data_IF_521585740608
#
_entry.id   IF_521585740608
#
_cell.length_a   1.000
_cell.length_b   1.000
_cell.length_c   1.000
_cell.angle_alpha   90.00
_cell.angle_beta   90.00
_cell.angle_gamma   90.00
#
_symmetry.space_group_name_H-M   'P 1'
#
loop_
_entity.id
_entity.type
_entity.pdbx_description
1 polymer ?
#
# COMPACT_ATOMS: atom_id res chain seq x y z
N UNK A 1 18.11 -1.37 -8.94
CA UNK A 1 17.28 -2.64 -9.75
C UNK A 1 17.90 -3.42 -10.76
N UNK A 2 17.51 -5.18 -10.07
CA UNK A 2 17.67 -5.81 -11.32
C UNK A 2 15.94 -5.83 -11.91
N UNK A 3 15.84 -6.39 -13.28
CA UNK A 3 14.86 -6.71 -13.67
C UNK A 3 14.31 -8.04 -13.13
N UNK A 4 12.83 -7.90 -12.59
CA UNK A 4 12.31 -9.06 -11.71
C UNK A 4 11.58 -10.39 -12.93
N UNK A 5 11.47 -9.81 -14.39
CA UNK A 5 10.95 -10.17 -15.34
C UNK A 5 10.65 -9.57 -16.86
N UNK A 6 10.02 -10.07 -17.73
CA UNK A 6 9.66 -8.87 -18.61
C UNK A 6 8.80 -7.65 -18.34
N UNK A 7 8.54 -7.12 -18.60
CA UNK A 7 7.30 -5.80 -18.43
C UNK A 7 5.79 -7.07 -18.31
N UNK A 8 5.16 -6.91 -17.50
CA UNK A 8 3.74 -6.87 -18.09
C UNK A 8 4.02 -8.68 -17.05
N UNK A 9 4.73 -9.28 -17.06
CA UNK A 9 5.02 -11.07 -16.42
C UNK A 9 4.70 -10.80 -14.79
N UNK A 10 5.45 -9.96 -14.37
CA UNK A 10 5.49 -9.99 -12.88
C UNK A 10 5.00 -8.55 -12.22
N UNK A 11 4.35 -8.46 -11.02
CA UNK A 11 3.91 -6.91 -10.00
C UNK A 11 5.27 -6.75 -9.54
N UNK A 12 5.82 -5.71 -9.22
CA UNK A 12 6.67 -4.81 -7.93
C UNK A 12 6.04 -3.81 -8.12
N UNK A 13 5.18 -3.20 -6.74
CA UNK A 13 5.48 -1.54 -6.81
C UNK A 13 6.50 -0.67 -6.82
N UNK A 14 6.46 0.09 -7.26
CA UNK A 14 7.65 1.19 -7.20
C UNK A 14 7.82 2.52 -7.27
N UNK A 15 8.20 3.40 -6.69
CA UNK A 15 7.86 4.51 -6.18
C UNK A 15 8.24 5.49 -7.13
N UNK A 16 9.90 4.93 -7.70
CA UNK A 16 10.48 5.83 -8.82
C UNK A 16 9.73 5.56 -10.33
N UNK A 17 9.32 4.39 -10.20
CA UNK A 17 8.36 4.42 -11.65
C UNK A 17 6.97 5.15 -11.76
N UNK A 18 6.46 5.81 -10.58
CA UNK A 18 5.78 7.01 -10.18
C UNK A 18 6.55 8.26 -10.26
N UNK A 19 7.88 8.12 -9.76
CA UNK A 19 8.46 9.79 -10.48
C UNK A 19 8.36 10.06 -11.75
N UNK A 20 8.93 8.76 -12.72
CA UNK A 20 8.94 8.91 -13.98
C UNK A 20 7.50 8.76 -14.53
N UNK A 21 6.40 8.73 -13.96
CA UNK A 21 5.07 9.19 -14.40
C UNK A 21 4.83 10.95 -13.96
N UNK A 22 5.18 11.39 -13.35
CA UNK A 22 5.50 12.77 -12.80
C UNK A 22 6.52 13.52 -13.30
N UNK A 23 7.36 12.68 -13.99
CA UNK A 23 8.62 13.41 -15.67
C UNK A 23 7.73 13.84 -16.38
N UNK A 24 7.02 12.71 -17.06
CA UNK A 24 6.05 12.66 -18.39
C UNK A 24 5.04 13.52 -18.25
N UNK A 25 4.11 13.61 -17.50
CA UNK A 25 3.20 15.09 -17.23
C UNK A 25 3.82 16.02 -17.37
N UNK A 26 5.15 16.38 -16.55
CA UNK A 26 5.45 17.38 -16.84
C UNK A 26 5.95 17.93 -18.71
N UNK A 27 6.59 16.69 -19.00
CA UNK A 27 7.18 16.69 -20.44
C UNK A 27 6.21 16.86 -20.76
N UNK A 28 4.86 16.35 -21.29
CA UNK A 28 3.57 16.51 -22.04
C UNK A 28 2.77 17.79 -21.61
N UNK A 29 2.48 18.22 -20.44
CA UNK A 29 2.27 19.61 -20.71
C UNK A 29 2.58 21.04 -20.10
N UNK A 30 4.23 20.54 -20.16
CA UNK A 30 5.08 21.74 -19.82
C UNK A 30 4.94 22.95 -18.68
N UNK A 31 4.26 22.02 -17.27
CA UNK A 31 3.66 22.36 -15.65
C UNK A 31 4.24 21.36 -15.35
N UNK A 32 4.94 22.15 -14.17
CA UNK A 32 4.99 21.25 -12.64
C UNK A 32 4.40 20.54 -12.54
N UNK A 33 4.91 19.16 -11.59
CA UNK A 33 4.01 18.18 -11.76
C UNK A 33 2.80 18.46 -9.96
N UNK A 34 3.86 19.55 -9.32
CA UNK A 34 3.18 19.52 -7.68
C UNK A 34 1.79 20.81 -8.84
N UNK A 35 1.91 21.56 -9.53
CA UNK A 35 1.22 23.02 -10.23
C UNK A 35 -0.34 22.29 -10.93
N UNK A 36 0.47 21.05 -11.80
CA UNK A 36 -0.46 20.49 -12.47
C UNK A 36 -1.20 19.89 -11.84
N UNK A 37 -1.09 19.36 -10.39
CA UNK A 37 -2.08 18.71 -9.83
C UNK A 37 -2.76 19.42 -8.77
N UNK A 38 -2.18 20.45 -8.51
CA UNK A 38 -3.31 21.19 -7.86
C UNK A 38 -3.91 22.17 -8.70
N UNK A 39 -3.64 22.50 -10.16
CA UNK A 39 -5.05 23.16 -10.70
C UNK A 39 -5.91 22.26 -11.57
N UNK A 40 -5.26 20.98 -11.69
CA UNK A 40 -5.98 20.48 -12.68
C UNK A 40 -7.12 19.45 -11.79
N UNK A 41 -6.89 19.34 -10.28
CA UNK A 41 -7.79 18.47 -9.27
C UNK A 41 -7.73 19.02 -7.72
N UNK A 42 -6.69 19.82 -7.57
CA UNK A 42 -7.57 19.63 -6.44
C UNK A 42 -7.92 21.14 -5.97
N UNK A 43 -7.73 22.39 -6.57
CA UNK A 43 -8.23 23.36 -6.90
C UNK A 43 -9.53 23.54 -7.48
N UNK A 44 -9.57 22.79 -8.80
CA UNK A 44 -11.28 22.35 -9.24
C UNK A 44 -12.26 21.96 -7.94
N UNK A 45 -11.99 20.52 -7.80
CA UNK A 45 -12.75 19.83 -6.77
C UNK A 45 -12.99 20.92 -4.73
N UNK A 46 -12.05 21.74 -5.10
CA UNK A 46 -12.37 22.68 -3.59
C UNK A 46 -11.65 22.28 -2.39
N UNK A 47 -10.53 21.54 -2.69
CA UNK A 47 -9.95 20.65 -1.93
C UNK A 47 -8.70 21.89 -0.86
N UNK A 48 -9.17 22.69 -0.20
CA UNK A 48 -8.89 23.75 0.23
C UNK A 48 -7.48 23.89 1.16
N UNK A 49 -7.45 22.86 2.11
CA UNK A 49 -6.76 21.91 2.72
C UNK A 49 -5.77 21.15 2.71
N UNK A 50 -4.91 20.56 1.12
CA UNK A 50 -4.78 19.89 0.36
C UNK A 50 -3.34 20.79 -0.07
N UNK A 51 -2.27 20.56 0.10
CA UNK A 51 -0.82 21.15 -0.45
C UNK A 51 0.51 20.04 -0.62
N UNK A 52 1.54 20.43 -1.31
CA UNK A 52 2.54 19.97 -1.56
C UNK A 52 3.66 20.13 -0.32
N UNK A 53 3.00 21.24 0.83
CA UNK A 53 4.12 22.04 1.03
C UNK A 53 3.64 21.78 2.40
N UNK A 54 5.44 22.00 2.96
CA UNK A 54 5.00 21.09 4.56
C UNK A 54 4.87 22.63 5.51
N UNK A 55 4.27 21.63 6.74
CA UNK A 55 3.02 22.97 7.38
C UNK A 55 3.75 24.27 8.21
N UNK A 56 5.19 23.83 7.95
CA UNK A 56 6.11 24.97 8.41
C UNK A 56 5.94 26.17 7.52
N UNK A 57 5.95 25.91 5.92
CA UNK A 57 5.47 26.75 5.02
C UNK A 57 4.35 26.86 4.23
N UNK A 58 2.93 26.45 5.29
CA UNK A 58 1.72 26.50 5.16
C UNK A 58 1.31 27.78 6.28
N UNK A 59 0.09 28.33 5.98
CA UNK A 59 -0.81 29.42 6.79
C UNK A 59 -1.68 28.32 7.52
N UNK A 60 -1.66 27.10 7.56
CA UNK A 60 -1.84 26.58 8.42
C UNK A 60 -1.62 25.81 9.72
N UNK A 61 -2.42 26.33 10.36
CA UNK A 61 -1.89 25.79 11.98
C UNK A 61 -2.41 24.85 12.58
N UNK A 62 -3.67 24.50 11.87
CA UNK A 62 -4.28 22.85 12.15
C UNK A 62 -4.23 21.83 11.54
N UNK A 63 -2.38 21.53 11.73
CA UNK A 63 -1.57 20.39 11.07
C UNK A 63 -1.22 19.24 12.34
N UNK A 64 -1.29 18.00 12.36
CA UNK A 64 -0.55 16.98 12.75
C UNK A 64 0.68 16.85 13.25
N UNK A 65 1.51 16.95 13.88
CA UNK A 65 2.56 16.47 14.81
C UNK A 65 2.71 15.04 14.63
N UNK A 66 3.72 14.49 13.92
CA UNK A 66 4.28 13.41 13.81
C UNK A 66 4.58 12.74 14.80
N UNK A 67 4.56 11.23 14.87
CA UNK A 67 5.19 10.12 15.86
C UNK A 67 5.93 9.07 15.73
N UNK A 68 7.17 8.89 15.53
CA UNK A 68 7.18 7.24 15.78
C UNK A 68 6.60 6.48 16.28
N UNK A 69 6.98 4.89 16.51
CA UNK A 69 6.24 3.92 17.18
C UNK A 69 6.42 4.01 19.07
N UNK A 70 7.55 4.60 19.19
CA UNK A 70 7.87 4.97 20.81
C UNK A 70 6.94 6.69 21.30
N UNK A 71 6.42 7.05 20.20
CA UNK A 71 5.93 8.34 20.49
C UNK A 71 7.07 9.62 20.22
N UNK A 72 8.44 9.58 19.83
CA UNK A 72 9.42 10.56 19.63
C UNK A 72 9.02 11.56 18.51
N UNK A 73 8.36 12.43 18.40
CA UNK A 73 7.98 13.39 17.53
C UNK A 73 9.14 13.78 16.22
N UNK A 74 8.77 13.30 15.37
CA UNK A 74 9.18 13.56 14.17
C UNK A 74 9.18 15.11 13.02
N UNK A 75 9.63 15.42 12.34
CA UNK A 75 9.18 16.45 11.47
C UNK A 75 8.98 16.07 10.19
N UNK A 76 8.48 16.84 9.60
CA UNK A 76 7.90 16.84 8.01
C UNK A 76 9.26 16.35 7.21
N UNK A 77 9.19 15.03 6.45
CA UNK A 77 10.26 15.25 5.48
C UNK A 77 10.15 15.89 4.04
N UNK A 78 11.31 16.49 3.78
CA UNK A 78 11.46 16.98 2.55
C UNK A 78 11.72 16.07 1.54
N UNK A 79 10.68 15.83 0.50
CA UNK A 79 10.77 14.72 -0.57
C UNK A 79 11.62 15.31 -1.46
N UNK A 80 11.67 16.85 -1.90
CA UNK A 80 12.27 17.15 -3.68
C UNK A 80 11.61 16.74 -4.56
N UNK A 81 11.79 15.60 -4.97
CA UNK A 81 11.00 15.21 -6.55
C UNK A 81 10.16 13.76 -6.11
N UNK A 82 10.83 13.46 -4.67
CA UNK A 82 9.72 12.04 -4.26
C UNK A 82 8.16 12.85 -3.86
N UNK A 83 8.34 13.97 -4.10
CA UNK A 83 6.83 14.42 -4.03
C UNK A 83 5.71 13.88 -4.94
N UNK A 84 5.84 13.09 -5.94
CA UNK A 84 5.22 12.56 -6.84
C UNK A 84 4.84 11.32 -6.51
N UNK A 85 5.46 10.57 -5.60
CA UNK A 85 5.39 8.79 -4.89
C UNK A 85 4.50 9.19 -3.48
N UNK A 86 4.58 10.39 -3.53
CA UNK A 86 3.69 10.66 -1.65
C UNK A 86 3.96 12.05 -0.97
N UNK A 87 4.03 13.56 -1.81
CA UNK A 87 3.84 14.77 -1.30
C UNK A 87 3.08 15.51 -0.50
N UNK A 88 1.66 14.61 -1.23
CA UNK A 88 0.30 15.68 -0.89
C UNK A 88 0.04 14.80 0.93
N UNK A 89 -0.13 16.18 1.24
CA UNK A 89 -0.87 16.88 2.72
C UNK A 89 -1.88 16.78 2.46
N UNK A 90 -2.99 16.30 3.16
CA UNK A 90 -4.71 16.76 3.14
C UNK A 90 -5.19 16.65 4.49
N UNK A 91 -6.61 16.52 4.77
CA UNK A 91 -7.39 16.58 5.43
C UNK A 91 -8.69 15.36 5.30
N UNK A 92 -9.03 14.74 6.44
CA UNK A 92 -10.15 13.90 6.24
C UNK A 92 -11.21 14.39 5.19
N UNK A 93 -11.59 15.70 5.22
CA UNK A 93 -12.49 16.40 4.50
C UNK A 93 -12.54 16.49 3.47
N UNK A 94 -10.81 16.87 2.71
CA UNK A 94 -10.71 17.44 1.42
C UNK A 94 -10.34 15.78 0.74
N UNK A 95 -10.01 14.77 1.26
CA UNK A 95 -10.02 13.34 0.61
C UNK A 95 -11.25 12.53 0.47
N UNK A 96 -12.41 13.36 1.54
CA UNK A 96 -13.72 12.96 1.05
C UNK A 96 -14.16 13.19 -0.27
N UNK A 97 -13.72 14.72 -0.59
CA UNK A 97 -13.96 15.40 -1.52
C UNK A 97 -13.54 14.62 -3.10
N UNK A 98 -12.20 14.45 -2.39
CA UNK A 98 -11.50 13.54 -3.56
C UNK A 98 -11.99 11.87 -4.16
N UNK A 99 -12.91 11.32 -2.73
CA UNK A 99 -13.29 10.43 -2.98
C UNK A 99 -14.70 10.38 -4.09
N UNK A 100 -15.25 11.90 -3.97
CA UNK A 100 -16.73 11.95 -4.77
C UNK A 100 -16.03 12.10 -6.16
N UNK A 101 -14.87 12.14 -6.34
CA UNK A 101 -14.16 11.96 -8.19
C UNK A 101 -14.22 10.40 -8.59
N UNK A 102 -14.78 9.59 -7.65
CA UNK A 102 -14.86 7.76 -7.86
C UNK A 102 -16.48 7.89 -7.67
N UNK A 103 -16.98 8.41 -7.03
CA UNK A 103 -18.62 8.35 -6.44
C UNK A 103 -19.89 8.77 -6.73
N UNK A 104 -19.09 10.43 -7.48
CA UNK A 104 -20.46 10.77 -7.60
C UNK A 104 -19.53 11.51 -9.08
N UNK A 105 -20.95 11.25 -10.15
CA UNK A 105 -20.86 11.02 -11.67
C UNK A 105 -20.31 12.70 -11.98
N UNK A 106 -21.63 13.54 -11.58
CA UNK A 106 -22.09 14.84 -11.26
C UNK A 106 -20.92 15.66 -10.97
N UNK A 107 -20.13 15.23 -9.94
CA UNK A 107 -19.12 16.13 -9.46
C UNK A 107 -17.62 16.15 -9.69
N UNK A 108 -17.56 14.51 -10.43
CA UNK A 108 -16.19 13.93 -11.36
C UNK A 108 -16.44 14.53 -12.65
N UNK A 109 -17.93 15.02 -13.37
CA UNK A 109 -17.80 15.47 -14.63
C UNK A 109 -17.48 17.28 -14.84
N UNK A 110 -17.71 17.41 -13.20
CA UNK A 110 -17.81 19.38 -12.77
C UNK A 110 -16.17 19.45 -12.56
N UNK A 111 -15.55 18.40 -12.45
CA UNK A 111 -13.85 18.66 -11.55
C UNK A 111 -13.01 18.31 -12.88
N UNK A 112 -12.84 16.85 -13.50
CA UNK A 112 -12.25 16.77 -14.32
C UNK A 112 -12.82 15.71 -15.88
N UNK A 113 -13.76 16.66 -15.83
CA UNK A 113 -14.81 16.45 -16.92
C UNK A 113 -15.08 14.64 -17.53
N UNK A 114 -14.97 14.09 -18.99
CA UNK A 114 -15.64 13.64 -18.87
C UNK A 114 -14.24 12.00 -18.34
N UNK A 115 -13.71 12.31 -18.02
CA UNK A 115 -12.27 10.86 -17.79
C UNK A 115 -13.08 10.14 -16.82
N UNK A 116 -12.91 9.32 -17.30
CA UNK A 116 -13.23 8.10 -17.11
C UNK A 116 -12.10 7.70 -15.96
N UNK A 117 -13.03 6.89 -14.46
CA UNK A 117 -12.12 6.53 -13.40
C UNK A 117 -12.27 5.10 -13.39
N UNK A 118 -13.19 4.44 -14.05
CA UNK A 118 -13.15 2.94 -14.38
C UNK A 118 -12.28 1.98 -14.78
N UNK A 119 -11.15 2.70 -15.78
CA UNK A 119 -9.97 2.18 -16.22
C UNK A 119 -8.55 1.90 -14.91
N UNK A 120 -8.87 3.22 -14.11
CA UNK A 120 -7.50 3.53 -12.92
C UNK A 120 -8.50 2.00 -12.05
N UNK A 121 -9.24 1.19 -12.10
CA UNK A 121 -10.15 0.27 -11.45
C UNK A 121 -9.86 -1.39 -12.10
N UNK A 122 -9.17 -0.94 -13.13
CA UNK A 122 -8.87 -2.44 -14.34
C UNK A 122 -7.64 -3.39 -12.97
N UNK A 123 -8.28 -4.50 -13.54
CA UNK A 123 -6.91 -5.99 -12.43
C UNK A 123 -6.14 -5.73 -13.45
N UNK A 124 -5.18 -4.87 -13.68
CA UNK A 124 -3.62 -5.00 -14.10
C UNK A 124 -2.97 -5.83 -13.82
N UNK A 125 -2.98 -5.99 -12.44
CA UNK A 125 -1.90 -7.65 -11.70
C UNK A 125 -2.93 -7.73 -10.70
N UNK A 126 -1.99 -9.58 -10.28
CA UNK A 126 -2.72 -9.87 -8.96
C UNK A 126 -1.44 -9.99 -8.00
N UNK A 127 -2.28 -9.08 -6.42
CA UNK A 127 -1.41 -9.00 -5.29
C UNK A 127 -1.46 -9.88 -4.43
N UNK A 128 -2.57 -10.77 -3.95
CA UNK A 128 -2.32 -11.17 -3.15
C UNK A 128 -4.54 -12.11 -3.38
N UNK A 129 -4.34 -13.02 -3.44
CA UNK A 129 -5.74 -13.92 -3.32
C UNK A 129 -6.71 -13.18 -4.73
N UNK A 130 -7.87 -12.37 -3.89
CA UNK A 130 -8.92 -11.54 -4.28
C UNK A 130 -8.30 -9.90 -4.57
N UNK A 131 -7.10 -9.86 -4.57
CA UNK A 131 -6.93 -8.29 -4.34
C UNK A 131 -5.77 -8.35 -5.36
N UNK A 132 -6.40 -7.41 -6.31
CA UNK A 132 -5.80 -6.58 -8.15
C UNK A 132 -5.07 -5.49 -7.20
N UNK A 133 -4.17 -5.13 -8.30
CA UNK A 133 -3.66 -3.66 -8.62
C UNK A 133 -4.00 -3.24 -9.92
N UNK A 134 -4.88 -1.82 -9.90
CA UNK A 134 -5.20 -1.01 -10.99
C UNK A 134 -3.65 0.16 -11.55
N UNK A 135 -4.48 1.37 -12.16
CA UNK A 135 -3.72 2.66 -12.49
C UNK A 135 -3.77 3.46 -10.68
N UNK A 136 -2.47 3.20 -10.15
CA UNK A 136 -2.61 3.89 -8.41
C UNK A 136 -3.86 2.84 -7.07
N UNK A 137 -4.05 2.12 -7.43
CA UNK A 137 -5.15 1.64 -6.98
C UNK A 137 -5.66 0.55 -6.54
N UNK A 138 -5.58 -0.58 -5.37
CA UNK A 138 -5.72 -2.04 -4.71
C UNK A 138 -7.21 -1.83 -5.22
N UNK A 139 -7.77 -2.95 -5.96
CA UNK A 139 -8.89 -3.85 -5.88
C UNK A 139 -9.71 -4.99 -5.13
N UNK A 140 -10.51 -5.08 -4.74
CA UNK A 140 -11.15 -5.99 -3.69
C UNK A 140 -12.54 -6.37 -4.01
N UNK A 141 -12.58 -6.96 -5.62
CA UNK A 141 -13.87 -7.03 -5.85
C UNK A 141 -15.16 -7.93 -4.80
N UNK A 142 -14.27 -8.35 -4.18
CA UNK A 142 -15.45 -9.73 -3.28
C UNK A 142 -14.41 -8.92 -1.71
N UNK A 143 -14.86 -8.03 -1.19
CA UNK A 143 -14.61 -7.47 0.12
C UNK A 143 -16.34 -7.67 0.60
N UNK A 144 -16.51 -8.89 1.24
CA UNK A 144 -17.65 -8.79 2.37
C UNK A 144 -18.72 -8.87 1.40
N UNK A 145 -19.39 -9.02 0.17
CA UNK A 145 -20.15 -8.79 -0.60
C UNK A 145 -20.17 -7.29 -1.18
N UNK A 146 -19.36 -6.61 -1.08
CA UNK A 146 -18.84 -5.41 -2.62
C UNK A 146 -17.76 -5.37 -2.70
N UNK A 147 -17.68 -4.50 -3.41
CA UNK A 147 -16.18 -3.86 -4.37
C UNK A 147 -15.73 -3.17 -3.23
N UNK A 148 -14.45 -3.08 -2.61
CA UNK A 148 -13.16 -2.09 -2.25
C UNK A 148 -12.08 -1.84 -2.91
N UNK A 149 -12.12 -0.23 -3.25
CA UNK A 149 -10.83 0.00 -4.00
C UNK A 149 -10.64 1.14 -2.81
N UNK A 150 -8.74 0.96 -2.94
CA UNK A 150 -8.51 1.70 -2.27
C UNK A 150 -7.15 1.79 -2.30
N UNK A 151 -6.29 2.82 -1.38
CA UNK A 151 -5.20 3.24 -1.34
C UNK A 151 -4.26 3.49 -0.02
N UNK A 152 -3.40 2.65 0.56
CA UNK A 152 -2.67 2.76 1.43
C UNK A 152 -1.12 3.82 1.12
N UNK A 153 -0.84 4.64 2.62
CA UNK A 153 -0.04 5.63 2.57
C UNK A 153 0.55 5.38 4.04
N UNK A 154 2.30 5.65 3.66
CA UNK A 154 2.92 5.87 4.89
C UNK A 154 3.71 6.71 4.65
N UNK A 155 4.35 7.15 5.95
CA UNK A 155 5.78 8.21 5.86
C UNK A 155 6.22 8.12 7.03
N UNK A 156 7.51 7.97 7.86
CA UNK A 156 8.01 8.10 9.09
C UNK A 156 6.84 8.99 10.11
N UNK A 157 6.65 8.65 10.67
CA UNK A 157 5.24 9.43 11.34
C UNK A 157 3.91 8.98 11.48
N UNK A 158 3.52 9.06 10.28
CA UNK A 158 2.29 9.01 9.52
C UNK A 158 2.52 7.78 8.98
N UNK A 159 0.70 7.29 9.06
CA UNK A 159 -0.20 6.19 7.98
C UNK A 159 -1.57 6.39 7.62
N UNK A 160 -1.82 6.40 6.54
CA UNK A 160 -3.11 6.77 5.97
C UNK A 160 -3.23 5.79 5.01
N UNK A 161 -5.04 5.33 5.00
CA UNK A 161 -6.01 4.90 4.06
C UNK A 161 -6.78 6.13 3.81
N UNK A 162 -6.67 5.16 2.34
CA UNK A 162 -8.25 5.81 1.27
C UNK A 162 -8.84 5.14 0.60
N UNK A 163 -10.34 4.66 0.73
CA UNK A 163 -10.76 4.19 -0.20
C UNK A 163 -12.39 4.25 -0.33
N UNK A 164 -12.94 3.75 -0.90
CA UNK A 164 -14.30 4.38 -1.25
C UNK A 164 -15.22 2.46 -1.90
N UNK A 165 -16.45 2.52 -1.96
CA UNK A 165 -17.24 1.20 -2.12
C UNK A 165 -18.33 1.75 -3.51
N UNK A 166 -18.19 1.64 -4.74
CA UNK A 166 -18.56 2.31 -6.07
C UNK A 166 -20.04 2.43 -6.11
N UNK A 167 -20.57 1.13 -5.40
CA UNK A 167 -21.60 0.44 -6.01
C UNK A 167 -22.87 1.26 -4.81
N UNK A 168 -21.99 1.61 -3.36
CA UNK A 168 -22.57 1.90 -2.26
C UNK A 168 -22.72 3.54 -2.14
N UNK A 169 -21.48 4.09 -3.34
CA UNK A 169 -21.62 5.51 -3.12
C UNK A 169 -20.66 6.16 -1.83
N UNK A 170 -19.79 5.39 -1.28
CA UNK A 170 -19.18 5.81 0.26
C UNK A 170 -17.45 5.98 -0.20
N UNK A 171 -17.41 7.01 0.31
CA UNK A 171 -15.74 6.90 0.86
C UNK A 171 -15.39 6.87 2.03
N UNK A 172 -14.24 6.10 2.44
CA UNK A 172 -13.68 6.20 3.74
C UNK A 172 -12.38 6.40 3.54
N UNK A 173 -11.95 7.48 4.72
CA UNK A 173 -10.79 7.91 4.89
C UNK A 173 -9.76 7.64 6.06
N UNK A 174 -9.24 7.32 6.52
CA UNK A 174 -8.64 7.32 7.99
C UNK A 174 -6.71 7.46 7.80
N UNK A 175 -7.06 9.21 8.63
CA UNK A 175 -5.60 9.34 8.71
C UNK A 175 -5.01 9.45 10.19
N UNK A 176 -3.58 8.76 10.17
CA UNK A 176 -2.95 8.71 11.53
C UNK A 176 -1.67 9.44 11.80
N UNK A 177 -1.20 9.94 12.88
CA UNK A 177 0.28 11.17 13.05
C UNK A 177 0.88 9.90 13.89
N UNK A 178 1.21 8.22 13.88
CA UNK A 178 1.94 7.68 14.21
C UNK A 178 2.37 6.03 13.18
N UNK A 179 3.48 5.98 13.46
CA UNK A 179 3.99 4.69 12.77
C UNK A 179 3.54 3.94 13.32
N UNK A 180 3.37 2.75 12.66
CA UNK A 180 3.18 1.23 13.21
C UNK A 180 1.84 1.57 13.28
N UNK A 181 1.46 2.04 12.87
CA UNK A 181 -0.79 2.46 13.61
C UNK A 181 -1.12 1.89 11.32
N UNK A 182 -2.04 0.72 11.30
CA UNK A 182 -2.48 0.38 10.46
C UNK A 182 -3.75 0.91 9.90
N UNK A 183 -3.79 2.08 9.13
CA UNK A 183 -4.48 3.10 8.89
C UNK A 183 -5.49 2.12 7.61
N UNK A 184 -5.16 0.93 7.03
CA UNK A 184 -6.00 0.16 6.21
C UNK A 184 -6.70 -0.49 6.91
N UNK A 185 -6.20 -1.66 7.99
CA UNK A 185 -7.17 -2.29 9.08
C UNK A 185 -8.10 -1.79 9.95
N UNK A 186 -7.44 -0.19 10.07
CA UNK A 186 -8.81 0.54 10.75
C UNK A 186 -9.96 0.62 9.88
N UNK A 187 -9.87 0.92 8.61
CA UNK A 187 -10.41 1.43 7.64
C UNK A 187 -11.22 0.40 7.21
N UNK A 188 -10.39 -1.23 6.75
CA UNK A 188 -11.24 -2.02 6.66
C UNK A 188 -12.12 -3.11 7.56
N UNK A 189 -11.95 -2.44 8.97
CA UNK A 189 -12.78 -2.89 9.92
C UNK A 189 -14.09 -2.04 10.05
N UNK A 190 -14.30 -0.83 10.01
CA UNK A 190 -14.74 0.20 9.77
C UNK A 190 -16.30 0.37 9.24
N UNK A 191 -15.12 -0.37 7.49
CA UNK A 191 -16.17 -0.85 6.57
C UNK A 191 -17.02 -1.77 7.13
N UNK A 192 -16.55 -3.21 7.43
CA UNK A 192 -17.24 -4.21 7.95
C UNK A 192 -18.43 -3.72 8.96
N UNK A 193 -18.26 -3.15 9.73
CA UNK A 193 -19.04 -2.43 10.86
C UNK A 193 -20.12 -1.75 10.15
N UNK A 194 -20.20 -0.98 9.31
CA UNK A 194 -20.67 0.01 8.62
C UNK A 194 -21.68 -1.10 7.64
N UNK A 195 -21.07 -2.14 7.57
CA UNK A 195 -22.22 -3.62 6.35
C UNK A 195 -23.07 -4.29 7.34
N UNK A 196 -22.41 -3.83 8.56
CA UNK A 196 -23.42 -4.87 9.61
C UNK A 196 -22.62 -6.30 10.24
N UNK A 197 -21.19 -5.95 9.89
CA UNK A 197 -20.92 -7.66 10.14
C UNK A 197 -19.64 -6.91 11.35
N UNK A 198 -18.60 -7.92 12.13
CA UNK A 198 -17.48 -8.24 13.06
C UNK A 198 -16.43 -7.22 12.04
N UNK A 199 -16.36 -5.99 12.75
CA UNK A 199 -14.59 -5.71 12.15
C UNK A 199 -13.69 -7.24 11.89
N UNK A 200 -13.81 -8.20 12.69
CA UNK A 200 -12.97 -9.31 12.97
C UNK A 200 -12.61 -9.74 11.29
N UNK A 201 -14.00 -10.02 10.77
CA UNK A 201 -14.52 -10.95 9.56
C UNK A 201 -13.65 -10.20 8.12
N UNK A 202 -12.84 -8.64 8.35
CA UNK A 202 -12.56 -8.05 7.73
C UNK A 202 -10.81 -8.64 7.20
N UNK A 203 -10.57 -9.15 7.97
CA UNK A 203 -9.31 -9.98 7.75
C UNK A 203 -9.54 -11.39 7.87
N UNK A 204 -9.27 -11.59 6.30
CA UNK A 204 -9.49 -13.19 6.09
C UNK A 204 -8.16 -13.75 6.58
N UNK A 205 -9.10 -15.10 7.35
CA UNK A 205 -7.60 -15.81 6.98
C UNK A 205 -7.71 -17.10 6.75
N UNK A 206 -6.85 -17.39 6.23
CA UNK A 206 -6.86 -18.71 5.25
C UNK A 206 -6.67 -20.22 6.03
N UNK A 207 -7.39 -21.24 5.37
CA UNK A 207 -6.62 -22.60 6.16
C UNK A 207 -5.47 -22.96 6.30
N UNK A 208 -5.53 -23.69 7.35
CA UNK A 208 -3.48 -23.81 7.37
C UNK A 208 -3.63 -25.01 6.91
N UNK A 209 -2.24 -25.61 6.08
CA UNK A 209 -1.90 -26.76 5.22
C UNK A 209 -0.45 -27.07 6.41
N UNK A 210 -0.63 -28.45 6.84
CA UNK A 210 0.51 -28.70 7.04
C UNK A 210 1.68 -29.22 6.32
N UNK A 211 2.99 -28.60 6.89
CA UNK A 211 4.57 -28.57 6.09
C UNK A 211 5.25 -29.30 7.00
N UNK A 212 5.94 -30.10 6.79
CA UNK A 212 6.99 -30.83 7.30
C UNK A 212 8.27 -29.82 7.42
N UNK A 213 9.61 -29.83 8.55
CA UNK A 213 10.05 -29.02 8.83
C UNK A 213 11.03 -29.05 7.29
N UNK A 214 11.14 -30.30 6.57
CA UNK A 214 11.91 -30.32 5.47
C UNK A 214 11.57 -29.40 4.56
N UNK A 215 10.05 -29.33 4.14
CA UNK A 215 9.14 -28.09 3.49
C UNK A 215 9.67 -26.71 3.37
N UNK A 216 9.75 -26.68 5.06
CA UNK A 216 9.88 -25.31 5.49
C UNK A 216 11.42 -24.69 5.49
N UNK A 217 12.45 -25.92 4.90
CA UNK A 217 13.81 -24.86 4.61
C UNK A 217 13.88 -23.84 3.69
N UNK A 218 13.71 -24.56 2.94
CA UNK A 218 14.36 -23.69 1.47
C UNK A 218 13.21 -22.33 1.61
N UNK A 219 12.12 -21.97 2.73
CA UNK A 219 11.77 -20.80 2.61
C UNK A 219 13.20 -19.89 3.74
N UNK A 220 13.85 -20.97 4.69
CA UNK A 220 14.20 -19.31 5.45
C UNK A 220 15.55 -19.25 5.13
N UNK A 221 15.70 -18.13 5.48
CA UNK A 221 16.81 -16.93 4.85
C UNK A 221 16.85 -15.32 5.42
N UNK A 222 17.55 -14.67 4.52
CA UNK A 222 17.45 -13.37 4.67
C UNK A 222 16.87 -12.36 3.21
N UNK A 223 16.33 -11.84 3.56
CA UNK A 223 15.63 -11.30 1.93
C UNK A 223 15.40 -10.13 2.17
N UNK A 224 15.62 -9.25 1.23
CA UNK A 224 16.84 -7.51 1.05
C UNK A 224 16.11 -6.96 -0.09
N UNK A 225 15.55 -6.06 -0.48
CA UNK A 225 15.72 -4.78 -1.72
C UNK A 225 16.19 -3.52 -1.60
N UNK A 226 16.45 -2.84 -2.85
CA UNK A 226 16.57 -1.46 -2.62
C UNK A 226 16.30 -0.91 -2.35
N UNK A 227 15.21 -0.45 -1.52
CA UNK A 227 14.04 0.40 -1.06
C UNK A 227 14.09 -0.02 0.57
N UNK A 228 14.39 -1.55 1.15
CA UNK A 228 14.14 -1.65 2.54
C UNK A 228 15.44 -2.46 2.29
N UNK A 229 16.81 -1.32 2.56
CA UNK A 229 17.80 -2.50 2.77
C UNK A 229 18.32 -3.44 4.19
N UNK A 230 16.97 -3.60 5.02
CA UNK A 230 17.21 -4.10 6.46
C UNK A 230 16.45 -5.40 6.07
N UNK A 231 15.47 -5.44 5.60
CA UNK A 231 14.41 -6.01 5.07
C UNK A 231 14.30 -7.06 6.02
N UNK A 232 13.71 -8.63 5.47
CA UNK A 232 13.55 -9.43 6.70
C UNK A 232 14.11 -10.59 6.59
N UNK A 233 14.28 -10.73 8.06
CA UNK A 233 14.88 -12.74 8.04
C UNK A 233 13.66 -13.57 8.57
N UNK A 234 13.56 -14.69 7.93
CA UNK A 234 12.62 -15.93 7.95
C UNK A 234 13.31 -16.98 8.38
N UNK A 235 13.10 -17.98 9.38
CA UNK A 235 13.36 -18.70 10.30
C UNK A 235 12.42 -20.00 10.28
N UNK A 236 12.68 -21.11 10.56
CA UNK A 236 11.69 -22.48 10.77
C UNK A 236 11.06 -22.48 12.00
N UNK A 237 10.00 -22.07 12.33
CA UNK A 237 9.51 -22.33 13.52
C UNK A 237 8.94 -24.07 13.63
N UNK A 238 8.02 -24.48 14.92
CA UNK A 238 7.73 -25.87 14.95
C UNK A 238 6.19 -25.93 14.15
N UNK A 239 5.32 -24.89 13.73
CA UNK A 239 4.13 -25.21 12.96
C UNK A 239 3.99 -24.18 11.61
N UNK A 240 5.10 -23.51 11.46
CA UNK A 240 5.68 -22.90 9.92
C UNK A 240 6.92 -22.06 10.14
N UNK A 241 6.59 -20.96 9.54
CA UNK A 241 7.92 -19.98 9.69
C UNK A 241 7.65 -18.74 10.96
N UNK A 242 8.74 -18.27 10.83
CA UNK A 242 8.90 -17.27 11.51
C UNK A 242 9.55 -15.93 11.03
N UNK A 243 8.87 -14.63 10.94
CA UNK A 243 9.62 -13.30 10.04
C UNK A 243 9.81 -12.28 11.05
N UNK A 244 11.01 -11.91 10.80
CA UNK A 244 11.65 -11.42 11.84
C UNK A 244 12.34 -9.85 10.68
N UNK A 245 11.88 -8.88 11.07
CA UNK A 245 11.64 -7.38 10.71
C UNK A 245 11.49 -6.45 11.67
N UNK A 246 12.32 -5.25 11.44
CA UNK A 246 12.56 -3.88 12.53
C UNK A 246 11.99 -3.84 13.97
N UNK A 247 12.89 -5.31 14.72
CA UNK A 247 12.68 -5.60 15.89
C UNK A 247 11.17 -6.35 15.88
N UNK A 248 10.32 -6.72 15.08
CA UNK A 248 8.85 -7.46 15.33
C UNK A 248 9.62 -8.53 15.27
N UNK A 249 8.61 -9.76 15.25
CA UNK A 249 8.42 -10.90 15.30
C UNK A 249 6.79 -11.12 14.71
N UNK A 250 7.15 -11.82 13.90
CA UNK A 250 5.66 -12.47 12.98
C UNK A 250 5.24 -13.83 12.73
N UNK A 251 4.58 -14.51 13.21
CA UNK A 251 4.05 -15.73 12.83
C UNK A 251 3.41 -15.71 11.53
N UNK A 252 4.17 -16.88 10.69
CA UNK A 252 3.55 -17.24 9.06
C UNK A 252 3.10 -18.53 9.20
N UNK A 253 1.99 -18.46 8.99
CA UNK A 253 1.22 -20.21 8.55
C UNK A 253 0.84 -20.26 7.36
N UNK A 254 1.58 -21.83 7.12
CA UNK A 254 1.59 -22.29 5.57
C UNK A 254 -0.01 -22.31 5.19
N UNK A 255 -0.36 -21.75 3.77
CA UNK A 255 -1.58 -22.16 3.47
C UNK A 255 -1.54 -22.23 1.96
N UNK A 256 -0.65 -22.77 1.39
CA UNK A 256 -0.64 -23.32 0.08
C UNK A 256 1.41 -23.65 -0.18
N UNK A 257 1.74 -24.40 -0.48
CA UNK A 257 2.99 -24.86 -0.84
C UNK A 257 3.91 -23.32 -1.79
N UNK A 258 4.84 -22.78 -0.91
CA UNK A 258 5.08 -21.38 -1.09
C UNK A 258 4.31 -20.57 -0.40
N UNK A 259 3.09 -20.06 -0.05
CA UNK A 259 2.65 -19.12 0.80
C UNK A 259 2.64 -19.49 1.83
N UNK A 260 2.38 -18.17 2.44
CA UNK A 260 2.20 -17.99 3.80
C UNK A 260 1.20 -16.98 3.74
N UNK A 261 0.70 -16.93 5.39
CA UNK A 261 0.16 -15.94 5.78
C UNK A 261 0.47 -15.36 7.18
N UNK A 262 0.89 -14.13 7.26
CA UNK A 262 1.24 -13.67 8.13
C UNK A 262 0.15 -13.25 9.39
N UNK A 263 0.14 -13.96 10.95
CA UNK A 263 -0.83 -14.28 11.34
C UNK A 263 -1.37 -13.04 12.17
N UNK A 264 -0.66 -11.74 12.57
CA UNK A 264 -0.98 -10.50 12.89
C UNK A 264 -1.29 -9.42 11.57
N UNK A 265 -1.29 -9.70 10.72
CA UNK A 265 -2.12 -8.90 9.56
C UNK A 265 -3.02 -9.83 8.58
N UNK A 266 -2.89 -10.89 8.47
CA UNK A 266 -3.63 -11.51 7.74
C UNK A 266 -3.41 -11.30 6.01
N UNK A 267 -2.19 -10.61 5.90
CA UNK A 267 -1.64 -10.22 4.40
C UNK A 267 -0.70 -11.91 4.18
N UNK A 268 -0.63 -12.12 2.34
CA UNK A 268 0.30 -13.08 2.05
C UNK A 268 1.90 -12.41 1.61
N UNK A 269 2.28 -13.71 2.29
CA UNK A 269 3.89 -13.50 1.87
C UNK A 269 3.93 -14.83 0.37
N UNK A 270 4.61 -14.55 -0.15
CA UNK A 270 4.40 -15.44 -1.52
C UNK A 270 6.01 -15.65 -1.57
N UNK A 271 6.25 -17.01 -1.67
CA UNK A 271 7.84 -17.12 -2.79
C UNK A 271 7.54 -17.87 -3.76
N UNK A 272 8.74 -17.03 -4.62
CA UNK A 272 9.34 -18.20 -6.28
C UNK A 272 9.48 -19.38 -5.85
N UNK A 273 9.03 -20.49 -5.73
CA UNK A 273 9.54 -21.72 -5.66
C UNK A 273 9.77 -21.99 -7.18
N UNK A 274 11.00 -21.42 -7.61
CA UNK A 274 11.21 -21.97 -9.27
C UNK A 274 11.27 -23.52 -9.59
N UNK A 275 12.14 -24.09 -10.74
CA UNK A 275 11.86 -25.38 -10.89
C UNK A 275 13.73 -25.76 -10.29
N UNK A 276 13.27 -26.63 -9.46
CA UNK A 276 14.15 -27.40 -8.60
C UNK A 276 14.41 -26.95 -6.98
N UNK A 277 12.96 -27.07 -6.42
CA UNK A 277 12.55 -26.50 -5.37
C UNK A 277 13.73 -25.02 -4.30
N UNK A 278 14.39 -24.42 -5.53
CA UNK A 278 14.88 -23.30 -5.04
C UNK A 278 14.46 -22.01 -5.02
N UNK A 279 14.55 -21.73 -3.77
CA UNK A 279 13.75 -20.43 -3.48
C UNK A 279 14.89 -18.72 -3.48
N UNK A 280 14.53 -18.16 -4.21
CA UNK A 280 14.94 -17.32 -4.55
C UNK A 280 14.61 -15.31 -4.52
N UNK A 281 13.42 -15.75 -3.99
CA UNK A 281 12.72 -14.20 -3.97
C UNK A 281 11.78 -14.69 -3.02
N UNK A 282 10.93 -13.22 -2.22
CA UNK A 282 10.05 -13.36 -1.69
C UNK A 282 9.18 -12.23 -1.97
N UNK A 283 7.42 -12.00 -2.17
CA UNK A 283 6.82 -11.50 -2.39
C UNK A 283 6.01 -10.83 -1.17
N UNK A 284 6.26 -9.76 -0.68
CA UNK A 284 5.15 -9.64 0.75
C UNK A 284 4.32 -7.86 0.23
N UNK A 285 3.17 -7.83 0.04
CA UNK A 285 2.17 -7.14 -0.59
C UNK A 285 2.56 -6.85 -1.72
N UNK A 286 3.16 -5.80 -2.54
CA UNK A 286 3.29 -5.45 -3.70
C UNK A 286 4.49 -5.49 -4.13
N UNK A 287 5.72 -5.57 -3.26
CA UNK A 287 7.14 -5.68 -2.95
C UNK A 287 8.11 -6.89 -3.01
N UNK A 288 8.86 -7.01 -3.91
CA UNK A 288 9.71 -8.32 -4.29
C UNK A 288 10.90 -8.27 -3.17
N UNK A 289 11.26 -9.30 -2.86
CA UNK A 289 12.72 -9.30 -1.93
C UNK A 289 13.41 -10.19 -2.47
N UNK A 290 14.63 -10.19 -2.63
CA UNK A 290 15.98 -11.55 -2.65
C UNK A 290 16.09 -11.82 -1.86
N UNK A 291 16.14 -13.51 -1.96
CA UNK A 291 16.91 -14.06 -1.11
C UNK A 291 19.28 -13.49 -1.04
N UNK A 292 19.22 -13.31 0.36
CA UNK A 292 21.03 -12.86 0.31
C UNK A 292 21.39 -14.04 0.28
N UNK A 293 22.61 -14.15 -0.57
CA UNK A 293 23.31 -14.97 -0.37
C UNK A 293 24.07 -15.35 0.37
N UNK A 294 24.45 -14.14 1.21
CA UNK A 294 25.34 -14.24 1.97
C UNK A 294 24.76 -14.14 3.46
N UNK A 295 25.07 -15.03 4.58
CA UNK A 295 24.04 -15.18 5.99
C UNK A 295 24.78 -14.52 6.63
N UNK A 296 25.40 -13.50 6.46
CA UNK A 296 26.05 -12.13 7.14
C UNK A 296 25.86 -10.79 7.40
N UNK A 297 25.24 -10.44 8.33
CA UNK A 297 25.01 -8.97 8.59
C UNK A 297 26.17 -8.18 8.98
N UNK A 298 26.42 -7.08 8.66
CA UNK A 298 27.22 -5.93 9.32
C UNK A 298 26.20 -5.46 10.57
#
# INVERSE_FOLDING_TARGET
>A
MKPIGAPGERISYSNDAFLLLGALIERVSGVDYREFIMERIVRPAGMKRTSFAPPEQGEDTNTAVQYMENLVRVDWPTLGNYAVGGGIRSTVNDLLTYGSLYTDLAFRESVIGKMDTAEMQEHVAVVDGNTFYGHGLMVTPDFGGTVLIHHGGGQPGVSSSFGFLPDQEVTFVVLTNRTAVSAEMLMKGAIYTALGRSPEESMVRLPEIPLSSDELKPFTGHYLNDEDPDGFRIDAGEKGLVMRSDGRTDHLRPVDPGQFQIDRTGKLIRFDVGSGEKVDMAFTGLRVYWKSSNNRIK
#
